data_IF_996973459456
#
_entry.id   IF_996973459456
#
_cell.length_a   1.000
_cell.length_b   1.000
_cell.length_c   1.000
_cell.angle_alpha   90.00
_cell.angle_beta   90.00
_cell.angle_gamma   90.00
#
_symmetry.space_group_name_H-M   'P 1'
#
loop_
_entity.id
_entity.type
_entity.pdbx_description
1 polymer ?
#
# COMPACT_ATOMS: atom_id res chain seq x y z
N UNK A 1 -12.50 1.83 1.58
CA UNK A 1 -11.88 0.66 3.11
C UNK A 1 -12.99 0.84 4.03
N UNK A 2 -13.05 -0.85 4.61
CA UNK A 2 -13.30 -0.63 5.71
C UNK A 2 -12.57 -1.14 6.89
N UNK A 3 -13.30 -1.32 8.20
CA UNK A 3 -12.12 -1.45 9.36
C UNK A 3 -11.35 -2.90 9.74
N UNK A 4 -12.58 -4.07 9.37
CA UNK A 4 -12.36 -5.11 8.88
C UNK A 4 -10.41 -5.28 7.92
N UNK A 5 -10.93 -4.85 6.84
CA UNK A 5 -9.42 -4.79 5.69
C UNK A 5 -8.32 -4.20 6.62
N UNK A 6 -8.30 -3.25 7.13
CA UNK A 6 -7.42 -3.03 8.11
C UNK A 6 -6.90 -3.99 9.49
N UNK A 7 -7.67 -4.95 9.72
CA UNK A 7 -7.83 -5.52 11.12
C UNK A 7 -7.46 -6.97 10.39
N UNK A 8 -7.45 -7.26 9.50
CA UNK A 8 -6.88 -9.07 8.52
C UNK A 8 -5.65 -8.89 8.17
N UNK A 9 -5.11 -7.44 7.88
CA UNK A 9 -3.64 -7.34 6.91
C UNK A 9 -3.07 -7.42 7.65
N UNK A 10 -1.65 -7.70 7.06
CA UNK A 10 -0.39 -8.17 8.07
C UNK A 10 0.32 -6.91 7.31
N UNK A 11 0.27 -6.47 6.19
CA UNK A 11 1.05 -5.28 6.14
C UNK A 11 0.01 -4.92 4.93
N UNK A 12 -0.06 -3.07 4.88
CA UNK A 12 -0.97 -2.10 3.92
C UNK A 12 0.31 -1.60 3.20
N UNK A 13 -0.32 -1.43 1.81
CA UNK A 13 0.76 -0.69 0.55
C UNK A 13 -0.33 0.50 0.34
N UNK A 14 0.23 2.03 0.09
CA UNK A 14 -0.54 2.85 -0.42
C UNK A 14 -0.22 3.45 -1.24
N UNK A 15 -0.71 4.06 -2.77
CA UNK A 15 -0.16 4.39 -3.68
C UNK A 15 1.01 5.70 -3.51
N UNK A 16 0.20 6.92 -2.69
CA UNK A 16 0.71 8.63 -2.53
C UNK A 16 0.54 8.61 -1.17
N UNK A 17 1.40 9.57 -0.78
CA UNK A 17 1.17 10.04 0.85
C UNK A 17 0.28 10.62 1.21
N UNK A 18 -0.69 10.77 0.61
CA UNK A 18 -1.91 11.59 0.52
C UNK A 18 -2.73 10.45 0.88
N UNK A 19 -2.97 9.13 0.60
CA UNK A 19 -3.65 8.02 1.28
C UNK A 19 -3.11 7.71 2.51
N UNK A 20 -1.84 8.13 2.91
CA UNK A 20 -1.15 7.05 4.21
C UNK A 20 -1.82 7.95 5.33
N UNK A 21 -2.15 9.40 4.56
CA UNK A 21 -2.34 10.40 5.81
C UNK A 21 -4.15 10.19 6.12
N UNK A 22 -4.96 10.30 4.96
CA UNK A 22 -5.97 9.73 5.23
C UNK A 22 -6.61 8.43 6.21
N UNK A 23 -5.71 7.57 5.74
CA UNK A 23 -5.83 6.29 6.51
C UNK A 23 -4.96 6.63 7.87
N UNK A 24 -4.34 7.17 8.33
CA UNK A 24 -3.64 7.61 9.72
C UNK A 24 -5.14 8.93 10.57
N UNK A 25 -5.63 9.69 9.60
CA UNK A 25 -6.40 10.15 10.49
C UNK A 25 -7.70 9.45 10.54
N UNK A 26 -8.01 8.40 9.75
CA UNK A 26 -9.45 7.68 9.88
C UNK A 26 -9.48 6.30 10.92
N UNK A 27 -7.83 5.71 10.56
CA UNK A 27 -7.92 4.60 11.40
C UNK A 27 -6.40 4.16 12.50
N UNK A 28 -6.07 5.48 12.63
CA UNK A 28 -5.33 5.49 13.58
C UNK A 28 -4.74 4.54 14.39
N UNK A 29 -6.00 4.14 15.51
CA UNK A 29 -6.15 3.08 16.38
C UNK A 29 -6.35 1.36 15.72
N UNK A 30 -6.97 1.20 14.77
CA UNK A 30 -6.44 -0.40 13.79
C UNK A 30 -5.06 -0.86 13.37
N UNK A 31 -4.27 0.47 12.98
CA UNK A 31 -2.81 -0.37 12.63
C UNK A 31 -2.40 -1.09 13.38
N UNK A 32 -2.30 -1.28 14.97
CA UNK A 32 -2.44 -2.24 15.94
C UNK A 32 -0.16 -2.69 15.67
N UNK A 33 0.49 -1.12 15.34
CA UNK A 33 2.37 -1.84 14.81
C UNK A 33 1.89 -2.16 13.20
N UNK A 34 1.50 -2.34 12.43
CA UNK A 34 1.01 -3.43 11.08
C UNK A 34 1.96 -1.67 10.63
N UNK A 35 2.79 -2.41 9.69
CA UNK A 35 3.63 -1.64 8.64
C UNK A 35 2.39 -1.06 7.74
N UNK A 36 2.69 0.25 7.23
CA UNK A 36 1.83 1.15 6.19
C UNK A 36 2.94 1.72 5.60
N UNK A 37 2.79 0.95 4.24
CA UNK A 37 4.34 1.45 3.27
C UNK A 37 3.57 2.20 1.96
N UNK A 38 4.08 3.84 1.66
CA UNK A 38 3.48 4.38 0.80
C UNK A 38 4.63 3.85 -0.06
N UNK A 39 4.01 3.24 -1.87
CA UNK A 39 4.90 3.32 -2.78
C UNK A 39 5.64 4.45 -3.52
N UNK A 40 4.80 5.53 -3.23
CA UNK A 40 5.05 6.95 -4.39
C UNK A 40 5.05 6.92 -5.72
N UNK A 41 3.64 5.95 -5.97
CA UNK A 41 3.58 5.83 -7.16
C UNK A 41 2.00 6.81 -7.89
N UNK A 42 2.05 7.68 -8.58
CA UNK A 42 1.33 8.72 -9.34
C UNK A 42 0.13 7.71 -9.50
N UNK A 43 -0.60 8.53 -9.65
CA UNK A 43 -2.76 8.04 -10.03
C UNK A 43 -2.58 8.42 -11.68
N UNK A 44 -1.08 7.81 -12.08
CA UNK A 44 -1.22 9.03 -13.79
C UNK A 44 -1.14 7.73 -14.64
N UNK A 45 -1.84 6.34 -14.57
CA UNK A 45 -0.99 5.17 -15.21
C UNK A 45 -2.67 4.82 -15.53
N UNK A 46 -2.81 4.03 -16.65
CA UNK A 46 -3.75 3.63 -17.35
C UNK A 46 -4.11 1.92 -16.96
N UNK A 47 -5.51 1.74 -17.25
CA UNK A 47 -5.37 0.21 -17.17
C UNK A 47 -4.41 -1.26 -17.56
N UNK A 48 -3.86 -1.34 -16.99
CA UNK A 48 -2.86 -2.62 -17.32
C UNK A 48 -2.02 -2.22 -18.02
N UNK A 49 -1.48 -1.09 -17.44
CA UNK A 49 -0.27 -0.20 -17.94
C UNK A 49 1.60 -1.11 -17.48
N UNK A 50 1.71 -1.66 -18.49
CA UNK A 50 2.96 -2.42 -18.20
C UNK A 50 4.11 -1.21 -17.35
N UNK A 51 4.25 -0.10 -17.19
CA UNK A 51 5.37 0.69 -16.55
C UNK A 51 4.43 0.47 -15.28
N UNK A 52 3.00 1.11 -14.56
CA UNK A 52 2.86 0.95 -13.75
C UNK A 52 2.88 -0.75 -13.08
N UNK A 53 2.73 -1.70 -13.80
CA UNK A 53 2.95 -3.53 -13.27
C UNK A 53 4.50 -3.34 -13.03
N UNK A 54 5.95 -2.55 -14.42
CA UNK A 54 7.01 -2.91 -13.62
C UNK A 54 7.43 -2.59 -12.46
N UNK A 55 6.89 -0.86 -12.32
CA UNK A 55 6.58 -0.27 -11.02
C UNK A 55 6.18 -0.75 -9.75
N UNK A 56 5.94 -1.52 -9.65
CA UNK A 56 4.55 -2.01 -8.47
C UNK A 56 5.65 -3.15 -8.07
N UNK A 57 6.19 -4.15 -9.37
CA UNK A 57 7.23 -5.32 -8.90
C UNK A 57 8.21 -4.64 -8.51
N UNK A 58 8.92 -3.87 -9.09
CA UNK A 58 10.32 -3.21 -8.26
C UNK A 58 10.11 -2.95 -6.85
N UNK A 59 9.00 -2.13 -6.40
CA UNK A 59 9.21 -0.98 -5.09
C UNK A 59 8.51 -2.13 -4.51
N UNK A 60 7.45 -3.31 -4.47
CA UNK A 60 7.17 -4.20 -3.63
C UNK A 60 8.43 -5.06 -3.23
N UNK A 61 9.12 -5.50 -4.08
CA UNK A 61 10.01 -6.87 -3.69
C UNK A 61 10.52 -6.23 -2.43
N UNK A 62 10.93 -4.91 -2.37
CA UNK A 62 11.54 -4.59 -1.36
C UNK A 62 11.06 -4.75 0.26
N UNK A 63 10.09 -4.86 0.07
CA UNK A 63 9.16 -5.79 1.22
C UNK A 63 8.53 -6.87 1.55
N UNK A 64 8.34 -7.69 0.60
CA UNK A 64 7.86 -9.08 0.36
C UNK A 64 8.93 -9.58 -0.42
N UNK A 65 9.54 -10.55 0.79
CA UNK A 65 10.18 -11.44 0.19
C UNK A 65 9.13 -12.38 -1.03
N UNK A 66 9.40 -12.71 -1.89
CA UNK A 66 8.56 -13.36 -2.70
C UNK A 66 8.78 -15.31 -1.92
N UNK A 67 7.87 -15.72 -2.21
CA UNK A 67 7.80 -17.38 -1.37
C UNK A 67 9.33 -17.75 -2.26
N UNK A 68 9.57 -18.30 -0.77
CA UNK A 68 10.38 -19.02 -1.54
C UNK A 68 10.11 -20.91 -1.82
#
# INVERSE_FOLDING_TARGET
MTEGHIGWSDMIFVMEKKHTRRLKEKFAGQFNGKPLICLDIPDDYRFMDEELIETLKSRVSDYIEGPG
#
